data_IF_261749063804
#
_entry.id   IF_261749063804
#
_cell.length_a   1.000
_cell.length_b   1.000
_cell.length_c   1.000
_cell.angle_alpha   90.00
_cell.angle_beta   90.00
_cell.angle_gamma   90.00
#
_symmetry.space_group_name_H-M   'P 1'
#
loop_
_entity.id
_entity.type
_entity.pdbx_description
1 polymer ?
#
# COMPACT_ATOMS: atom_id res chain seq x y z
N UNK A 1 -79.78 -35.18 6.60
CA UNK A 1 -78.20 -35.01 6.90
C UNK A 1 -77.46 -34.17 5.99
N UNK A 2 -77.28 -33.07 5.52
CA UNK A 2 -76.88 -32.41 5.01
C UNK A 2 -75.46 -32.33 5.15
N UNK A 3 -74.63 -32.28 4.16
CA UNK A 3 -72.80 -32.27 4.64
C UNK A 3 -72.42 -30.68 4.88
N UNK A 4 -71.68 -30.21 5.62
CA UNK A 4 -71.15 -29.18 6.31
C UNK A 4 -70.06 -28.83 5.39
N UNK A 5 -70.20 -27.60 4.97
CA UNK A 5 -69.23 -26.64 4.13
C UNK A 5 -67.70 -26.81 4.45
N UNK A 6 -67.31 -26.59 3.38
CA UNK A 6 -65.34 -26.94 4.07
C UNK A 6 -64.84 -25.46 4.49
N UNK A 7 -64.52 -25.05 5.85
CA UNK A 7 -63.52 -24.42 6.26
C UNK A 7 -62.62 -23.00 5.35
N UNK A 8 -63.06 -21.96 5.47
CA UNK A 8 -61.80 -20.82 4.14
C UNK A 8 -60.33 -21.63 4.62
N UNK A 9 -59.64 -21.20 3.89
CA UNK A 9 -57.94 -21.28 4.09
C UNK A 9 -57.89 -19.48 4.43
N UNK A 10 -56.70 -20.04 5.90
CA UNK A 10 -56.48 -19.07 6.11
C UNK A 10 -55.12 -18.00 5.59
N UNK A 11 -54.98 -16.80 5.80
CA UNK A 11 -54.42 -15.91 5.17
C UNK A 11 -53.19 -15.85 5.62
N UNK A 12 -51.98 -16.02 4.54
CA UNK A 12 -50.62 -15.89 4.56
C UNK A 12 -50.00 -14.55 4.83
N UNK A 13 -48.89 -14.59 5.83
CA UNK A 13 -48.79 -13.37 6.66
C UNK A 13 -47.61 -12.49 5.72
N UNK A 14 -47.99 -11.48 4.99
CA UNK A 14 -47.60 -10.04 4.55
C UNK A 14 -45.92 -10.18 4.81
N UNK A 15 -45.14 -10.21 3.64
CA UNK A 15 -43.80 -10.20 3.59
C UNK A 15 -43.54 -8.63 4.23
N UNK A 16 -42.47 -8.90 5.77
CA UNK A 16 -41.77 -7.38 5.94
C UNK A 16 -41.39 -5.97 5.18
N UNK A 17 -41.75 -5.31 5.00
CA UNK A 17 -40.68 -4.43 4.42
C UNK A 17 -39.54 -4.38 4.35
N UNK A 18 -38.88 -4.60 3.14
CA UNK A 18 -37.47 -4.54 3.03
C UNK A 18 -36.77 -3.13 2.99
N UNK A 19 -35.86 -3.33 4.41
CA UNK A 19 -35.29 -1.98 4.40
C UNK A 19 -34.77 -1.05 3.54
N UNK A 20 -35.50 0.34 3.76
CA UNK A 20 -34.74 1.38 2.44
C UNK A 20 -33.38 0.81 2.38
N UNK A 21 -32.79 1.19 1.05
CA UNK A 21 -30.98 1.50 1.09
C UNK A 21 -30.84 2.67 1.66
N UNK A 22 -29.92 2.70 2.51
CA UNK A 22 -29.15 3.67 2.57
C UNK A 22 -28.69 4.58 1.92
N UNK A 23 -28.71 5.78 2.24
CA UNK A 23 -27.86 6.58 0.37
C UNK A 23 -26.85 6.73 1.01
N UNK A 24 -26.07 5.77 -0.20
CA UNK A 24 -24.56 5.70 -0.31
C UNK A 24 -23.59 6.82 0.18
N UNK A 25 -22.87 7.33 0.55
CA UNK A 25 -21.64 8.08 0.67
C UNK A 25 -21.34 8.25 -0.58
N UNK A 26 -21.42 10.10 -0.75
CA UNK A 26 -20.84 10.66 -2.16
C UNK A 26 -19.29 9.85 -2.70
N UNK A 27 -18.94 9.13 -3.45
CA UNK A 27 -17.56 8.48 -4.17
C UNK A 27 -17.21 9.62 -3.94
N UNK A 28 -15.67 9.75 -3.20
CA UNK A 28 -14.90 10.75 -3.17
C UNK A 28 -13.67 9.98 -4.69
N UNK A 29 -13.43 11.00 -5.63
CA UNK A 29 -12.53 10.49 -6.44
C UNK A 29 -11.14 10.52 -6.53
N UNK A 30 -10.70 8.87 -6.35
CA UNK A 30 -9.53 8.53 -5.85
C UNK A 30 -8.34 9.57 -6.27
N UNK A 31 -8.41 10.35 -7.16
CA UNK A 31 -7.05 11.05 -7.70
C UNK A 31 -7.40 12.36 -7.49
N UNK A 32 -9.01 12.50 -6.74
CA UNK A 32 -8.77 14.17 -6.61
C UNK A 32 -7.83 14.98 -5.38
N UNK A 33 -7.36 15.91 -5.12
CA UNK A 33 -6.79 16.38 -4.54
C UNK A 33 -6.83 16.15 -3.16
N UNK A 34 -5.84 15.92 -1.92
CA UNK A 34 -6.68 15.56 -0.51
C UNK A 34 -6.34 17.06 -0.20
N UNK A 35 -7.26 17.50 0.69
CA UNK A 35 -7.42 18.99 1.19
C UNK A 35 -6.28 19.06 2.39
N UNK A 36 -5.48 20.29 1.98
CA UNK A 36 -4.03 20.61 3.24
C UNK A 36 -2.76 19.62 3.37
N UNK A 37 -3.13 18.97 2.00
CA UNK A 37 -1.39 18.01 1.79
C UNK A 37 -0.49 18.84 0.92
N UNK A 38 0.47 19.12 1.58
CA UNK A 38 1.63 19.87 0.74
C UNK A 38 2.78 18.68 0.60
N UNK A 39 3.87 19.07 -0.06
CA UNK A 39 4.82 17.87 -0.12
C UNK A 39 6.25 18.98 -0.28
N UNK A 40 7.27 18.75 0.30
CA UNK A 40 8.55 19.05 -0.25
C UNK A 40 9.27 18.16 -0.84
N UNK A 41 10.57 18.78 -1.04
CA UNK A 41 11.58 17.96 -1.05
C UNK A 41 12.87 18.05 -0.40
N UNK A 42 13.92 16.94 -0.30
CA UNK A 42 14.97 16.47 0.06
C UNK A 42 16.21 16.47 -0.89
N UNK A 43 17.63 16.90 -0.67
CA UNK A 43 18.38 16.57 -1.26
C UNK A 43 18.85 14.87 -1.15
N UNK A 44 18.96 13.98 -2.58
CA UNK A 44 19.37 13.47 -2.60
C UNK A 44 20.92 12.51 -1.36
N UNK A 45 21.21 11.81 -0.98
CA UNK A 45 22.09 10.88 -0.31
C UNK A 45 23.30 10.24 -1.29
N UNK A 46 23.69 10.21 -1.88
CA UNK A 46 24.98 9.96 -2.64
C UNK A 46 24.78 10.25 -4.38
N UNK A 47 24.35 9.34 -5.60
CA UNK A 47 24.20 9.18 -6.81
C UNK A 47 22.20 8.56 -6.70
N UNK A 48 21.87 9.81 -7.92
CA UNK A 48 20.53 9.03 -8.57
C UNK A 48 21.13 7.47 -8.88
N UNK A 49 19.71 6.97 -9.26
CA UNK A 49 19.52 5.21 -9.84
C UNK A 49 20.38 5.70 -10.91
N UNK A 50 20.45 4.47 -11.23
CA UNK A 50 21.93 4.10 -12.45
C UNK A 50 20.93 3.97 -14.20
N UNK A 51 19.52 3.63 -13.84
CA UNK A 51 18.93 4.09 -14.78
C UNK A 51 17.50 4.49 -14.48
N UNK A 52 16.43 5.41 -15.83
CA UNK A 52 15.56 5.42 -15.54
C UNK A 52 14.46 5.01 -14.66
N UNK A 53 14.44 5.81 -13.87
CA UNK A 53 13.49 5.01 -12.38
C UNK A 53 12.37 4.33 -13.21
N UNK A 54 11.56 4.29 -13.95
CA UNK A 54 10.25 3.61 -15.16
C UNK A 54 11.05 2.16 -15.63
N UNK A 55 12.20 2.28 -15.34
CA UNK A 55 13.22 0.64 -15.50
C UNK A 55 13.42 0.09 -15.09
N UNK A 56 13.56 0.70 -13.39
CA UNK A 56 14.65 0.10 -12.45
C UNK A 56 13.17 -1.05 -11.58
N UNK A 57 14.08 -2.16 -11.52
CA UNK A 57 13.13 -3.07 -11.09
C UNK A 57 12.72 -3.31 -9.43
N UNK A 58 13.86 -2.42 -8.50
CA UNK A 58 14.00 -2.31 -7.24
C UNK A 58 13.05 -1.12 -6.90
N UNK A 59 12.86 -0.07 -7.38
CA UNK A 59 11.58 0.92 -7.09
C UNK A 59 10.27 1.03 -8.06
N UNK A 60 10.11 0.72 -9.31
CA UNK A 60 8.80 0.14 -9.79
C UNK A 60 8.71 -1.38 -9.51
N UNK A 61 7.95 -1.28 -8.48
CA UNK A 61 7.53 -3.04 -8.68
C UNK A 61 6.51 -3.61 -9.73
N UNK A 62 5.92 -3.19 -10.42
CA UNK A 62 5.26 -3.53 -11.41
C UNK A 62 6.24 -4.00 -12.63
N UNK A 63 7.25 -3.99 -12.88
CA UNK A 63 8.21 -4.66 -13.86
C UNK A 63 9.05 -5.56 -13.20
N UNK A 64 8.94 -5.96 -11.83
CA UNK A 64 8.83 -7.08 -10.66
C UNK A 64 7.62 -7.76 -11.76
N UNK A 65 6.45 -7.85 -11.21
CA UNK A 65 5.27 -8.21 -10.69
C UNK A 65 5.00 -9.03 -10.02
N UNK A 66 4.23 -9.94 -9.98
CA UNK A 66 4.01 -10.88 -8.81
C UNK A 66 2.69 -11.60 -8.92
N UNK A 67 2.55 -13.04 -8.40
CA UNK A 67 1.64 -13.87 -8.65
C UNK A 67 0.56 -14.35 -7.28
N UNK A 68 -0.61 -14.51 -7.83
CA UNK A 68 -1.27 -14.84 -6.24
C UNK A 68 -0.27 -15.88 -5.62
N UNK A 69 -0.78 -15.93 -3.89
CA UNK A 69 -0.25 -17.27 -3.01
C UNK A 69 -1.64 -17.88 -2.53
N UNK A 70 -1.35 -19.19 -2.02
CA UNK A 70 -2.56 -19.83 -1.28
C UNK A 70 -2.03 -19.71 -0.35
N UNK A 71 -1.12 -19.11 0.37
CA UNK A 71 -0.56 -19.20 2.08
C UNK A 71 -1.65 -18.49 2.56
N UNK A 72 -1.85 -18.35 4.31
CA UNK A 72 -3.47 -18.04 5.00
C UNK A 72 -2.87 -16.36 4.97
N UNK A 73 -4.07 -16.37 5.02
CA UNK A 73 -4.68 -14.54 5.29
C UNK A 73 -4.63 -14.30 6.39
N UNK A 74 -4.04 -12.94 6.92
CA UNK A 74 -3.61 -12.50 8.45
C UNK A 74 -2.32 -12.24 8.88
N UNK A 75 -1.99 -11.50 10.02
CA UNK A 75 -1.26 -12.03 10.65
C UNK A 75 -0.25 -13.16 11.00
N UNK A 76 1.02 -13.10 10.53
CA UNK A 76 1.64 -14.38 11.31
C UNK A 76 2.98 -13.99 12.36
N UNK A 77 3.21 -15.03 13.12
CA UNK A 77 3.93 -14.95 14.01
C UNK A 77 5.47 -15.64 13.17
N UNK A 78 6.34 -15.15 13.67
CA UNK A 78 8.20 -15.55 12.89
C UNK A 78 8.76 -14.88 14.31
N UNK A 79 9.85 -15.67 14.34
CA UNK A 79 11.44 -15.69 15.23
C UNK A 79 12.05 -14.33 14.86
N UNK A 80 13.44 -14.23 15.40
CA UNK A 80 13.99 -13.36 15.80
C UNK A 80 14.31 -12.09 15.95
N UNK A 81 15.14 -11.14 16.13
CA UNK A 81 15.11 -9.82 16.51
C UNK A 81 13.66 -9.05 15.56
N UNK A 82 13.69 -8.04 16.11
CA UNK A 82 12.53 -6.50 15.67
C UNK A 82 13.80 -5.24 15.79
N UNK A 83 12.90 -4.75 15.04
CA UNK A 83 13.64 -3.32 15.45
C UNK A 83 12.85 -2.18 15.69
N UNK A 84 12.94 -1.17 16.38
CA UNK A 84 11.94 -0.35 16.92
C UNK A 84 11.98 0.99 16.13
N UNK A 85 12.17 0.73 14.83
CA UNK A 85 12.41 1.81 13.59
C UNK A 85 11.63 1.02 12.44
N UNK A 86 11.56 0.14 12.42
CA UNK A 86 10.59 -0.43 11.33
C UNK A 86 9.15 0.45 11.24
N UNK A 87 9.00 0.42 9.46
CA UNK A 87 7.70 1.03 9.04
C UNK A 87 6.59 0.17 10.41
N UNK A 88 5.65 0.57 10.32
CA UNK A 88 4.26 0.42 11.20
C UNK A 88 3.08 0.35 10.51
N UNK A 89 2.47 -1.13 9.53
CA UNK A 89 1.91 -1.14 8.56
C UNK A 89 0.28 -0.58 8.91
N UNK A 90 -0.02 -0.62 10.25
CA UNK A 90 -1.16 0.06 10.99
C UNK A 90 -1.28 1.43 10.52
N UNK A 91 -0.20 2.13 10.46
CA UNK A 91 -0.57 3.32 10.56
C UNK A 91 -0.54 4.08 8.94
N UNK A 92 -0.63 3.05 8.27
CA UNK A 92 -1.37 2.93 6.78
C UNK A 92 -2.82 3.47 6.65
N UNK A 93 -3.75 3.31 7.58
CA UNK A 93 -4.80 3.62 7.70
C UNK A 93 -4.87 4.91 8.80
N UNK A 94 -6.00 6.25 8.56
CA UNK A 94 -5.79 7.25 9.59
C UNK A 94 -6.60 6.50 10.56
N UNK A 95 -7.19 5.54 11.05
CA UNK A 95 -7.57 4.91 12.13
C UNK A 95 -6.70 3.94 12.63
N UNK A 96 -5.68 3.73 12.21
CA UNK A 96 -4.43 2.88 12.94
C UNK A 96 -5.87 1.51 12.84
N UNK A 97 -6.17 0.96 11.82
CA UNK A 97 -7.05 0.07 11.97
C UNK A 97 -5.17 -1.29 11.83
N UNK A 98 -5.88 -2.61 12.22
CA UNK A 98 -5.30 -3.56 11.59
C UNK A 98 -5.92 -3.92 10.16
N UNK A 99 -4.94 -4.28 9.00
CA UNK A 99 -5.34 -4.00 7.88
C UNK A 99 -6.22 -5.36 7.67
N UNK A 100 -6.82 -5.66 6.89
CA UNK A 100 -7.52 -7.15 6.87
C UNK A 100 -7.32 -7.80 5.44
N UNK A 101 -6.46 -8.31 5.61
CA UNK A 101 -5.92 -9.01 4.43
C UNK A 101 -6.58 -10.15 3.76
N UNK A 102 -6.71 -9.19 2.21
CA UNK A 102 -7.63 -10.14 1.48
C UNK A 102 -7.26 -10.53 0.30
N UNK A 103 -5.70 -10.85 0.21
CA UNK A 103 -5.05 -11.71 -0.88
C UNK A 103 -3.55 -11.10 -0.69
N UNK A 104 -2.88 -12.78 -0.87
CA UNK A 104 -1.88 -13.00 -0.46
C UNK A 104 -0.94 -13.00 -1.78
N UNK A 105 0.25 -12.53 -2.30
CA UNK A 105 1.13 -12.08 -3.41
C UNK A 105 2.90 -12.51 -3.02
N UNK A 106 3.59 -13.53 -4.33
CA UNK A 106 4.78 -13.37 -4.33
C UNK A 106 5.34 -12.71 -5.63
N UNK A 107 6.15 -11.64 -4.94
CA UNK A 107 6.30 -10.60 -5.95
C UNK A 107 7.86 -11.69 -6.91
N UNK A 108 7.86 -11.26 -8.03
CA UNK A 108 9.51 -11.61 -8.70
C UNK A 108 10.88 -11.42 -8.32
N UNK A 109 11.98 -12.07 -8.64
CA UNK A 109 13.07 -11.49 -8.57
C UNK A 109 13.17 -10.58 -9.82
N UNK A 110 14.38 -9.50 -9.94
CA UNK A 110 14.93 -8.80 -10.93
C UNK A 110 15.91 -9.56 -11.54
N UNK A 111 16.27 -10.14 -13.01
CA UNK A 111 17.55 -10.24 -13.57
C UNK A 111 18.38 -9.00 -13.73
N UNK A 112 19.12 -8.44 -13.08
CA UNK A 112 20.02 -6.92 -13.34
C UNK A 112 20.88 -7.15 -14.94
N UNK A 113 21.35 -8.70 -15.35
CA UNK A 113 21.94 -8.78 -16.35
C UNK A 113 21.38 -8.64 -17.47
N UNK A 114 19.82 -9.21 -18.09
CA UNK A 114 18.68 -9.01 -18.47
C UNK A 114 17.65 -8.08 -18.80
N UNK A 115 17.97 -7.12 -17.53
CA UNK A 115 16.98 -6.47 -16.94
C UNK A 115 15.59 -7.10 -17.43
N UNK A 116 15.28 -7.68 -16.47
CA UNK A 116 14.04 -8.63 -16.70
C UNK A 116 13.63 -9.22 -15.82
N UNK A 117 12.44 -10.14 -15.65
CA UNK A 117 12.01 -10.24 -14.21
C UNK A 117 12.61 -11.93 -14.16
N UNK A 118 13.03 -12.48 -12.57
CA UNK A 118 14.00 -13.58 -12.34
C UNK A 118 13.10 -14.68 -12.22
N UNK A 119 12.11 -14.54 -12.33
CA UNK A 119 10.99 -15.60 -11.81
C UNK A 119 10.53 -15.35 -9.95
N UNK A 120 9.93 -16.28 -9.52
CA UNK A 120 8.92 -15.99 -7.92
C UNK A 120 10.23 -15.93 -6.94
N UNK A 121 10.08 -14.99 -6.08
CA UNK A 121 11.68 -14.98 -5.04
C UNK A 121 10.91 -15.96 -3.84
N UNK A 122 11.62 -16.62 -3.58
CA UNK A 122 11.55 -17.76 -2.62
C UNK A 122 11.88 -17.98 -0.86
N UNK A 123 11.85 -16.73 -0.39
CA UNK A 123 12.66 -16.40 0.68
C UNK A 123 11.35 -16.37 2.03
N UNK A 124 10.14 -15.80 0.68
CA UNK A 124 9.25 -16.57 2.08
C UNK A 124 8.07 -16.26 1.06
N UNK A 125 7.11 -17.07 1.29
CA UNK A 125 5.62 -17.66 0.17
C UNK A 125 4.85 -16.24 -0.14
N UNK A 126 4.84 -15.39 1.19
CA UNK A 126 4.33 -14.15 0.85
C UNK A 126 5.20 -13.22 1.01
N UNK A 127 5.32 -11.90 -0.60
CA UNK A 127 6.15 -10.65 -0.18
C UNK A 127 5.10 -9.50 -0.67
N UNK A 128 4.13 -9.93 -0.75
CA UNK A 128 3.25 -8.69 -1.12
C UNK A 128 1.81 -9.10 -0.54
N UNK A 129 1.10 -8.36 0.41
CA UNK A 129 -0.13 -8.31 0.58
C UNK A 129 -1.07 -7.45 0.37
N UNK A 130 -2.18 -7.86 -0.24
CA UNK A 130 -3.61 -7.27 -0.44
C UNK A 130 -4.36 -6.92 0.86
N UNK A 131 -4.74 -5.30 1.35
CA UNK A 131 -5.13 -4.86 2.55
C UNK A 131 -6.36 -4.03 2.25
N UNK A 132 -7.61 -4.80 2.83
CA UNK A 132 -8.77 -4.70 2.30
C UNK A 132 -8.92 -3.00 2.78
N UNK A 133 -9.41 -1.69 1.92
CA UNK A 133 -9.61 -0.41 1.80
C UNK A 133 -11.50 0.04 1.43
N UNK A 134 -11.57 1.09 1.27
CA UNK A 134 -12.46 1.40 0.72
C UNK A 134 -12.16 2.94 -0.69
N UNK A 135 -12.98 2.50 -1.85
CA UNK A 135 -12.48 3.16 -2.74
C UNK A 135 -12.50 4.80 -2.52
N UNK A 136 -11.41 5.45 -2.39
CA UNK A 136 -11.06 6.93 -2.30
C UNK A 136 -11.02 7.24 -0.95
N UNK A 137 -10.41 5.91 0.28
CA UNK A 137 -9.42 6.13 1.32
C UNK A 137 -8.65 6.45 1.48
N UNK A 138 -8.06 7.62 1.86
CA UNK A 138 -6.78 7.73 2.18
C UNK A 138 -5.91 6.87 3.38
N UNK A 139 -4.61 7.01 1.96
CA UNK A 139 -3.36 5.96 2.73
C UNK A 139 -2.12 7.09 3.23
N UNK A 140 -1.96 7.10 4.26
CA UNK A 140 -0.76 7.51 5.07
C UNK A 140 0.82 7.13 5.11
N UNK A 141 1.89 8.21 5.66
CA UNK A 141 3.21 7.34 5.51
C UNK A 141 2.85 6.48 6.95
N UNK A 142 3.41 5.35 6.98
CA UNK A 142 3.59 4.87 8.08
C UNK A 142 4.64 5.15 8.87
N UNK A 143 4.29 5.75 9.63
CA UNK A 143 5.38 6.91 10.72
C UNK A 143 6.18 5.60 11.43
N UNK A 144 7.83 6.00 10.80
CA UNK A 144 8.92 5.44 11.62
C UNK A 144 9.55 6.23 12.78
N UNK A 145 10.79 6.35 13.59
CA UNK A 145 11.55 6.78 14.58
C UNK A 145 12.33 7.54 13.03
N UNK A 146 12.55 7.47 12.34
CA UNK A 146 13.34 8.58 11.65
C UNK A 146 13.15 10.11 11.21
N UNK A 147 13.89 10.37 11.32
CA UNK A 147 14.36 11.96 10.67
C UNK A 147 15.51 12.08 9.32
N UNK A 148 15.05 12.28 8.37
CA UNK A 148 16.10 12.33 7.35
C UNK A 148 16.55 13.24 6.31
N UNK A 149 15.81 14.16 7.35
CA UNK A 149 16.30 15.92 7.38
C UNK A 149 14.85 16.86 7.26
N UNK A 150 15.10 17.80 7.64
CA UNK A 150 13.97 19.02 8.19
C UNK A 150 12.61 18.07 8.76
N UNK A 151 12.37 17.05 9.49
CA UNK A 151 11.78 16.33 9.73
C UNK A 151 10.86 15.89 8.91
N UNK A 152 11.52 15.38 7.60
CA UNK A 152 10.56 13.87 6.74
C UNK A 152 11.27 13.20 7.13
N UNK A 153 10.17 11.95 6.87
CA UNK A 153 10.56 10.43 6.90
C UNK A 153 11.01 9.76 6.07
N UNK A 154 10.57 9.97 5.12
CA UNK A 154 10.34 9.03 3.80
C UNK A 154 11.11 10.30 2.46
N UNK A 155 11.70 9.69 1.30
CA UNK A 155 11.78 9.94 0.61
C UNK A 155 10.83 9.22 -0.75
N UNK A 156 10.21 9.53 -2.03
CA UNK A 156 9.74 9.46 -2.85
C UNK A 156 10.63 8.97 -4.08
N UNK A 157 10.99 7.59 -3.86
CA UNK A 157 11.80 6.95 -5.13
C UNK A 157 11.15 6.60 -6.30
N UNK A 158 9.72 6.50 -6.38
CA UNK A 158 8.74 5.96 -7.78
C UNK A 158 7.56 6.88 -7.15
N UNK A 159 7.01 7.65 -8.26
CA UNK A 159 5.41 7.84 -8.36
C UNK A 159 5.07 7.57 -9.93
N UNK A 160 3.60 7.17 -9.83
CA UNK A 160 2.91 6.99 -11.32
C UNK A 160 1.54 7.06 -10.85
N UNK A 161 0.53 7.16 -11.61
CA UNK A 161 -0.74 7.32 -11.35
C UNK A 161 -1.10 6.36 -10.39
N UNK A 162 -0.67 5.37 -10.15
CA UNK A 162 -1.34 3.81 -9.79
C UNK A 162 -0.69 3.33 -8.62
N UNK A 163 0.63 3.48 -8.11
CA UNK A 163 1.33 3.22 -7.17
C UNK A 163 2.57 4.26 -6.79
N UNK A 164 3.13 3.96 -5.62
CA UNK A 164 4.37 4.75 -5.23
C UNK A 164 4.98 3.87 -4.83
N UNK A 165 6.24 4.17 -4.52
CA UNK A 165 7.65 3.92 -3.87
C UNK A 165 8.14 4.79 -3.02
N UNK A 166 8.17 4.26 -1.18
CA UNK A 166 8.66 5.19 -0.29
C UNK A 166 9.64 4.87 0.18
N UNK A 167 10.79 5.32 0.58
CA UNK A 167 12.66 5.01 1.27
C UNK A 167 12.58 5.16 2.53
N UNK A 168 12.85 5.20 3.77
CA UNK A 168 12.88 5.68 5.38
C UNK A 168 14.29 5.53 5.42
N UNK A 169 15.45 5.84 3.92
CA UNK A 169 16.62 6.73 4.54
C UNK A 169 16.80 7.62 3.29
N UNK A 170 18.13 8.77 3.13
CA UNK A 170 17.97 9.71 1.67
C UNK A 170 18.67 9.21 0.70
N UNK A 171 18.82 8.04 0.23
CA UNK A 171 19.61 7.39 -0.82
C UNK A 171 18.21 7.25 -1.98
N UNK A 172 18.55 7.52 -2.67
CA UNK A 172 18.01 6.81 -4.00
C UNK A 172 18.33 5.71 -4.41
N UNK A 173 17.81 4.72 -3.22
CA UNK A 173 17.77 3.10 -3.55
C UNK A 173 17.22 2.21 -2.75
N UNK A 174 16.75 1.32 -2.84
CA UNK A 174 16.44 0.43 -1.78
C UNK A 174 17.11 -0.24 -1.02
N UNK A 175 18.36 -0.44 -1.92
CA UNK A 175 19.65 -1.46 -1.12
C UNK A 175 20.22 -1.35 0.34
N UNK A 176 19.53 -0.36 1.33
CA UNK A 176 19.72 0.02 2.46
C UNK A 176 18.85 -0.02 3.33
N UNK A 177 18.69 -0.50 4.47
CA UNK A 177 17.10 0.29 5.08
C UNK A 177 15.66 -0.34 5.03
N UNK A 178 15.09 0.27 5.28
CA UNK A 178 13.33 -0.01 4.90
C UNK A 178 12.57 0.81 3.66
N UNK A 179 11.95 0.10 2.52
CA UNK A 179 11.15 0.59 1.58
C UNK A 179 10.20 0.12 1.90
N UNK A 180 8.98 0.44 1.48
CA UNK A 180 7.56 0.46 1.24
C UNK A 180 7.15 0.45 -0.13
N UNK A 181 6.61 -0.63 -1.40
CA UNK A 181 6.00 -0.31 -2.22
C UNK A 181 4.30 -0.47 -1.97
N UNK A 182 3.91 0.87 -2.79
CA UNK A 182 2.20 0.53 -2.37
C UNK A 182 1.48 0.25 -4.11
N UNK A 183 0.51 -0.34 -4.25
CA UNK A 183 0.08 -0.50 -5.76
C UNK A 183 -1.53 -0.29 -5.39
N UNK A 184 -2.33 0.25 -6.28
CA UNK A 184 -3.84 0.11 -6.31
C UNK A 184 -4.63 1.91 -5.47
N UNK A 185 -3.31 2.47 -5.64
CA UNK A 185 -3.83 3.84 -5.19
C UNK A 185 -3.50 4.86 -6.67
N UNK A 186 -4.31 5.86 -5.68
CA UNK A 186 -4.30 7.67 -6.74
C UNK A 186 -3.25 8.07 -5.86
N UNK A 187 -1.92 8.21 -6.70
CA UNK A 187 -0.93 9.12 -5.83
C UNK A 187 -1.45 10.28 -5.83
N UNK A 188 -0.86 11.36 -4.73
CA UNK A 188 -2.14 12.74 -4.51
C UNK A 188 -1.38 13.60 -5.98
N UNK A 189 -1.97 14.16 -6.39
CA UNK A 189 -1.57 14.73 -8.02
C UNK A 189 -0.26 15.97 -7.89
N UNK A 190 -0.52 16.79 -6.59
CA UNK A 190 0.34 17.83 -6.10
C UNK A 190 2.25 16.80 -5.99
N UNK A 191 1.85 15.66 -5.58
CA UNK A 191 3.05 15.03 -5.02
C UNK A 191 3.43 14.29 -6.28
N UNK A 192 2.46 13.25 -6.97
CA UNK A 192 3.01 13.17 -8.69
C UNK A 192 3.74 14.37 -9.53
N UNK A 193 3.01 15.27 -9.52
CA UNK A 193 3.64 16.61 -9.79
C UNK A 193 4.65 16.95 -9.49
N UNK A 194 5.35 16.86 -8.75
CA UNK A 194 6.31 17.06 -7.74
C UNK A 194 7.84 15.84 -8.06
N UNK A 195 7.17 14.93 -7.74
CA UNK A 195 7.98 13.47 -8.04
C UNK A 195 8.26 14.06 -9.68
N UNK A 196 7.37 13.99 -10.79
CA UNK A 196 8.06 13.93 -11.97
C UNK A 196 8.74 15.29 -12.31
N UNK A 197 8.41 16.58 -11.82
CA UNK A 197 9.35 17.16 -11.98
C UNK A 197 11.00 17.10 -11.72
N UNK A 198 11.08 16.65 -10.45
CA UNK A 198 12.19 16.18 -10.07
C UNK A 198 13.13 14.95 -10.66
N UNK A 199 12.29 14.27 -11.06
CA UNK A 199 12.68 12.95 -11.96
C UNK A 199 13.18 13.72 -13.26
N UNK A 200 12.20 14.58 -14.21
CA UNK A 200 12.93 14.83 -15.49
C UNK A 200 14.35 15.79 -14.92
N UNK A 201 14.17 16.51 -13.92
CA UNK A 201 15.54 17.20 -13.59
C UNK A 201 16.51 16.72 -12.53
N UNK A 202 16.66 15.39 -12.95
CA UNK A 202 17.97 14.17 -12.70
C UNK A 202 17.69 14.05 -11.28
N UNK A 203 16.55 14.13 -10.75
CA UNK A 203 16.87 13.12 -9.66
C UNK A 203 17.55 13.36 -8.06
N UNK A 204 17.84 14.58 -8.28
CA UNK A 204 19.56 15.04 -7.34
C UNK A 204 18.46 15.57 -6.02
N UNK A 205 17.32 15.37 -6.33
CA UNK A 205 16.33 16.21 -5.34
C UNK A 205 14.96 14.76 -5.53
N UNK A 206 14.36 14.75 -4.45
CA UNK A 206 13.31 13.91 -4.50
C UNK A 206 11.90 14.75 -3.40
N UNK A 207 10.79 13.93 -4.14
CA UNK A 207 9.89 14.32 -2.95
C UNK A 207 10.24 13.98 -1.44
N UNK A 208 10.08 14.73 -0.44
CA UNK A 208 9.90 13.93 0.83
C UNK A 208 8.81 14.16 1.83
N UNK A 209 8.01 13.34 2.69
CA UNK A 209 6.70 13.08 3.09
C UNK A 209 7.19 12.98 5.03
N UNK A 210 6.35 13.91 5.77
CA UNK A 210 6.12 13.39 7.25
C UNK A 210 4.98 12.23 7.28
N UNK A 211 5.73 11.46 8.90
CA UNK A 211 4.91 10.63 9.49
C UNK A 211 3.57 10.72 8.92
N UNK A 212 2.70 10.59 8.71
CA UNK A 212 1.14 10.11 8.61
C UNK A 212 0.54 11.21 7.68
N UNK A 213 1.23 11.69 6.70
CA UNK A 213 1.20 12.69 6.20
C UNK A 213 0.32 11.41 4.77
N UNK A 214 -0.69 12.06 4.19
CA UNK A 214 -1.57 11.23 2.90
C UNK A 214 -0.61 11.63 1.61
N UNK A 215 -0.10 10.21 1.11
CA UNK A 215 0.22 10.20 0.05
C UNK A 215 -0.47 9.96 -1.46
N UNK A 216 -1.98 9.66 -1.07
CA UNK A 216 -2.82 9.24 -1.95
C UNK A 216 -4.02 8.51 -0.97
N UNK A 217 -5.40 7.95 -2.28
CA UNK A 217 -6.15 7.28 -1.94
C UNK A 217 -6.11 6.11 -2.50
N UNK A 218 -7.31 4.89 -1.87
CA UNK A 218 -7.02 3.71 -2.71
C UNK A 218 -8.05 3.84 -3.97
N UNK A 219 -7.77 3.13 -5.20
CA UNK A 219 -8.93 2.96 -5.93
C UNK A 219 -9.78 2.67 -5.99
N UNK A 220 -9.86 1.80 -5.61
CA UNK A 220 -10.34 0.33 -5.21
C UNK A 220 -10.77 0.24 -3.81
N UNK A 221 -11.29 -1.09 -3.93
CA UNK A 221 -11.58 -1.84 -2.23
C UNK A 221 -10.04 -2.55 -2.17
N UNK A 222 -9.20 -2.31 -2.42
CA UNK A 222 -8.14 -3.41 -2.13
C UNK A 222 -6.56 -2.23 -2.53
N UNK A 223 -5.56 -2.20 -1.56
CA UNK A 223 -4.29 -1.58 -2.14
C UNK A 223 -3.44 -2.49 -1.73
N UNK A 224 -2.25 -2.45 -2.43
CA UNK A 224 -1.06 -3.95 -2.39
C UNK A 224 0.14 -2.89 -1.43
N UNK A 225 0.65 -3.89 -0.49
CA UNK A 225 1.59 -3.34 0.40
C UNK A 225 3.25 -4.76 0.36
N UNK A 226 4.41 -4.25 -0.45
CA UNK A 226 5.09 -4.61 0.01
C UNK A 226 6.36 -4.30 0.95
N UNK A 227 6.74 -4.77 1.61
CA UNK A 227 7.93 -4.19 2.34
C UNK A 227 9.62 -4.47 1.67
N UNK A 228 10.32 -3.50 1.91
CA UNK A 228 12.02 -4.25 1.64
C UNK A 228 12.69 -3.92 2.91
N UNK A 229 13.54 -4.83 4.06
CA UNK A 229 14.49 -4.43 4.31
C UNK A 229 15.90 -4.54 3.90
N UNK A 230 16.80 -3.43 3.45
CA UNK A 230 18.00 -3.39 2.81
C UNK A 230 18.26 -4.15 1.75
N UNK A 231 17.37 -3.91 0.81
CA UNK A 231 17.03 -4.74 -0.54
C UNK A 231 16.39 -5.95 -0.55
N UNK A 232 16.01 -6.38 0.57
CA UNK A 232 15.34 -7.71 0.66
C UNK A 232 13.42 -7.86 0.99
N UNK A 233 12.97 -8.32 0.42
CA UNK A 233 11.53 -8.35 0.36
C UNK A 233 11.42 -9.57 1.35
N UNK A 234 10.39 -8.53 2.22
CA UNK A 234 9.57 -9.01 3.58
C UNK A 234 8.42 -9.84 3.65
N UNK A 235 8.09 -10.38 4.30
CA UNK A 235 6.85 -10.97 4.60
C UNK A 235 6.28 -9.45 5.04
N UNK A 236 5.07 -9.18 5.08
CA UNK A 236 3.80 -8.18 5.18
C UNK A 236 3.25 -8.18 6.49
N UNK A 237 3.12 -9.57 6.68
CA UNK A 237 2.34 -10.25 7.76
C UNK A 237 2.86 -9.98 8.93
N UNK A 238 4.24 -10.54 8.83
CA UNK A 238 5.19 -10.53 10.48
C UNK A 238 4.49 -9.27 11.12
N UNK A 239 3.75 -10.06 12.19
CA UNK A 239 3.38 -9.19 13.49
C UNK A 239 4.91 -8.22 13.77
N UNK A 240 5.95 -8.95 14.58
CA UNK A 240 6.58 -8.41 15.53
C UNK A 240 7.44 -7.42 14.43
N UNK A 241 7.30 -7.01 13.44
CA UNK A 241 8.20 -6.09 12.82
C UNK A 241 7.19 -4.85 12.13
N UNK A 242 5.96 -5.27 11.61
CA UNK A 242 4.93 -4.12 10.88
C UNK A 242 3.95 -4.13 11.90
N UNK A 243 3.52 -4.54 12.78
CA UNK A 243 1.98 -4.22 13.48
C UNK A 243 2.17 -4.49 15.09
N UNK A 244 3.78 -3.93 15.75
CA UNK A 244 3.58 -3.47 17.09
C UNK A 244 1.72 -3.70 17.99
N UNK A 245 2.14 -4.42 18.64
CA UNK A 245 0.81 -3.94 19.38
C UNK A 245 -0.71 -4.49 18.78
N UNK A 246 -0.65 -5.26 17.77
CA UNK A 246 -1.44 -5.97 17.04
C UNK A 246 -2.29 -7.56 17.32
#
# INVERSE_FOLDING_TARGET
PEPTPPTPPEPKPKPAPQPSPQPSRPAVDPCAPITNESYGTLPIVGSPTDRPAHMHGDINLALRGFSKTDSTLGLIDMGGPTDSRAPQLARLFADNRTGVFTTVYRVNHWDWGSNSRGGPIEDFKVTLAGLKVEAGEPVHIPGAGYDIGQGYQVLVLYASKERITLKYTGEDTVATGYAIHVEGICAEPSLLSLYERMNREGRRHLPALRAGQAFGRAIGNEIKVAIRDTGRFMDPRVRKDWWTGR
#
